data_IF_417821495091
#
_entry.id   IF_417821495091
#
_cell.length_a   1.000
_cell.length_b   1.000
_cell.length_c   1.000
_cell.angle_alpha   90.00
_cell.angle_beta   90.00
_cell.angle_gamma   90.00
#
_symmetry.space_group_name_H-M   'P 1'
#
loop_
_entity.id
_entity.type
_entity.pdbx_description
1 polymer ?
#
# COMPACT_ATOMS: atom_id res chain seq x y z
N UNK A 1 16.13 -40.55 9.17
CA UNK A 1 17.42 -39.03 8.82
C UNK A 1 16.85 -38.63 7.87
N UNK A 2 16.24 -36.96 8.26
CA UNK A 2 15.78 -36.50 7.05
C UNK A 2 16.36 -35.04 6.84
N UNK A 3 17.31 -34.87 5.67
CA UNK A 3 18.08 -33.65 5.55
C UNK A 3 17.72 -32.30 5.98
N UNK A 4 18.40 -32.00 6.65
CA UNK A 4 18.19 -30.89 7.34
C UNK A 4 18.46 -29.68 6.38
N UNK A 5 17.56 -29.23 5.66
CA UNK A 5 17.51 -28.24 4.33
C UNK A 5 18.46 -27.45 4.91
N UNK A 6 19.59 -26.88 4.29
CA UNK A 6 21.10 -25.44 4.65
C UNK A 6 19.94 -24.41 4.47
N UNK A 7 19.64 -23.42 5.12
CA UNK A 7 19.30 -22.08 5.26
C UNK A 7 20.28 -21.90 4.52
N UNK A 8 20.09 -21.33 3.13
CA UNK A 8 20.88 -20.15 2.54
C UNK A 8 20.73 -18.81 3.38
N UNK A 9 22.38 -18.41 3.35
CA UNK A 9 22.67 -17.80 3.89
C UNK A 9 22.67 -16.03 3.28
N UNK A 10 21.53 -15.98 2.64
CA UNK A 10 21.06 -14.77 2.03
C UNK A 10 21.24 -13.57 2.85
N UNK A 11 21.98 -12.80 2.78
CA UNK A 11 22.21 -11.46 3.58
C UNK A 11 20.94 -10.72 3.77
N UNK A 12 20.57 -10.51 4.86
CA UNK A 12 19.14 -10.33 5.19
C UNK A 12 18.43 -9.42 5.00
N UNK A 13 17.88 -8.45 4.16
CA UNK A 13 17.51 -7.58 3.31
C UNK A 13 17.10 -6.64 4.98
N UNK A 14 17.46 -5.38 5.25
CA UNK A 14 17.04 -4.46 6.16
C UNK A 14 15.86 -3.68 5.54
N UNK A 15 14.92 -3.82 6.38
CA UNK A 15 13.88 -2.93 6.04
C UNK A 15 14.02 -1.41 5.59
N UNK A 16 15.06 -0.76 6.11
CA UNK A 16 14.85 0.60 5.45
C UNK A 16 15.89 0.39 4.43
N UNK A 17 16.85 -0.63 4.17
CA UNK A 17 17.29 -0.60 2.83
C UNK A 17 16.41 -0.95 1.50
N UNK A 18 15.00 -1.83 2.23
CA UNK A 18 14.27 -2.17 0.97
C UNK A 18 13.67 -0.90 0.64
N UNK A 19 13.23 -0.04 1.45
CA UNK A 19 12.52 0.68 1.23
C UNK A 19 13.38 1.81 0.60
N UNK A 20 14.44 2.11 0.67
CA UNK A 20 15.19 2.92 -0.41
C UNK A 20 15.43 2.50 -1.76
N UNK A 21 15.46 1.18 -1.00
CA UNK A 21 15.60 0.65 -3.12
C UNK A 21 14.40 1.05 -3.57
N UNK A 22 13.09 1.05 -2.70
CA UNK A 22 11.96 0.82 -3.33
C UNK A 22 11.91 2.72 -3.46
N UNK A 23 11.84 3.46 -2.98
CA UNK A 23 12.36 4.82 -3.02
C UNK A 23 13.01 4.99 -4.30
N UNK A 24 14.27 4.79 -4.25
CA UNK A 24 15.16 4.89 -5.09
C UNK A 24 14.41 4.19 -7.17
N UNK A 25 13.52 3.19 -6.91
CA UNK A 25 13.15 3.03 -8.28
C UNK A 25 11.66 4.15 -8.55
N UNK A 26 11.24 4.39 -7.76
CA UNK A 26 9.95 5.39 -7.34
C UNK A 26 10.83 6.58 -8.21
N UNK A 27 11.63 7.27 -7.37
CA UNK A 27 12.29 8.29 -8.36
C UNK A 27 12.55 8.22 -9.52
N UNK A 28 13.60 7.40 -9.77
CA UNK A 28 14.26 6.79 -10.78
C UNK A 28 12.75 6.32 -12.34
N UNK A 29 11.91 6.35 -11.91
CA UNK A 29 10.66 5.80 -12.42
C UNK A 29 9.92 7.08 -13.16
N UNK A 30 10.04 8.33 -12.33
CA UNK A 30 9.24 9.76 -12.52
C UNK A 30 8.83 9.91 -14.05
N UNK A 31 9.45 9.54 -15.29
CA UNK A 31 9.53 9.41 -16.85
C UNK A 31 8.43 9.19 -17.15
N UNK A 32 8.27 7.79 -16.60
CA UNK A 32 7.50 6.49 -17.36
C UNK A 32 5.85 7.28 -17.26
N UNK A 33 5.12 6.57 -18.29
CA UNK A 33 3.74 6.95 -17.97
C UNK A 33 2.83 5.69 -16.78
N UNK A 34 2.15 6.65 -16.52
CA UNK A 34 1.32 6.30 -14.90
C UNK A 34 1.23 4.64 -15.05
N UNK A 35 0.79 3.85 -15.29
CA UNK A 35 0.37 2.69 -15.77
C UNK A 35 1.76 1.69 -15.66
N UNK A 36 2.72 1.93 -16.62
CA UNK A 36 3.80 1.32 -16.27
C UNK A 36 4.46 1.45 -15.05
N UNK A 37 4.50 2.29 -14.79
CA UNK A 37 5.34 3.10 -13.35
C UNK A 37 4.58 2.42 -12.04
N UNK A 38 3.22 2.36 -12.44
CA UNK A 38 2.73 1.71 -10.70
C UNK A 38 2.61 0.07 -10.75
N UNK A 39 2.93 -0.71 -11.94
CA UNK A 39 3.69 -1.72 -12.04
C UNK A 39 4.93 -2.46 -12.01
N UNK A 40 5.51 -1.23 -11.90
CA UNK A 40 7.07 -1.69 -11.88
C UNK A 40 7.33 -1.44 -10.07
N UNK A 41 6.72 -0.40 -9.42
CA UNK A 41 7.11 -0.11 -8.09
C UNK A 41 6.30 -0.91 -7.16
N UNK A 42 5.18 -1.56 -7.66
CA UNK A 42 4.18 -2.65 -7.33
C UNK A 42 4.77 -4.11 -7.24
N UNK A 43 5.64 -3.76 -8.35
CA UNK A 43 6.70 -5.41 -8.88
C UNK A 43 8.08 -5.36 -7.67
N UNK A 44 8.60 -4.16 -7.88
CA UNK A 44 9.41 -3.86 -6.60
C UNK A 44 8.99 -4.43 -5.43
N UNK A 45 8.25 -3.99 -4.73
CA UNK A 45 7.86 -4.11 -3.41
C UNK A 45 7.37 -5.58 -3.47
N UNK A 46 6.57 -6.40 -4.04
CA UNK A 46 6.46 -7.36 -4.21
C UNK A 46 7.83 -8.63 -4.35
N UNK A 47 8.57 -8.27 -5.12
CA UNK A 47 9.96 -8.47 -5.27
C UNK A 47 10.84 -8.35 -4.06
N UNK A 48 10.40 -7.40 -3.57
CA UNK A 48 11.47 -7.23 -1.98
C UNK A 48 11.03 -8.10 -0.94
N UNK A 49 9.46 -8.14 -1.23
CA UNK A 49 8.83 -8.85 -0.01
C UNK A 49 9.39 -10.75 -0.20
N UNK A 50 8.96 -11.00 -1.68
CA UNK A 50 9.25 -12.26 -1.99
C UNK A 50 10.97 -12.43 -1.45
N UNK A 51 11.65 -11.94 -1.60
CA UNK A 51 12.81 -12.12 -1.28
C UNK A 51 13.40 -12.20 -0.04
N UNK A 52 12.64 -11.51 0.56
CA UNK A 52 12.65 -11.78 2.31
C UNK A 52 11.96 -13.13 2.95
N UNK A 53 10.91 -13.13 1.96
CA UNK A 53 9.56 -14.41 2.60
C UNK A 53 10.56 -15.40 3.00
N UNK A 54 11.28 -16.21 1.81
CA UNK A 54 12.33 -17.40 1.36
C UNK A 54 13.32 -17.13 3.09
N UNK A 55 13.61 -16.25 3.74
CA UNK A 55 14.69 -16.08 5.01
C UNK A 55 14.32 -16.31 6.02
N UNK A 56 12.34 -15.70 6.10
CA UNK A 56 12.14 -15.82 7.83
C UNK A 56 10.23 -16.50 7.05
N UNK A 57 10.04 -16.35 6.63
CA UNK A 57 8.52 -16.72 6.44
C UNK A 57 7.61 -15.92 6.88
N UNK A 58 6.56 -15.69 6.08
CA UNK A 58 5.41 -14.37 6.46
C UNK A 58 4.39 -14.90 7.05
N UNK A 59 3.84 -14.74 8.31
CA UNK A 59 2.85 -15.35 8.60
C UNK A 59 1.46 -14.79 9.13
N UNK A 60 0.95 -15.37 8.27
CA UNK A 60 -0.62 -14.85 7.97
C UNK A 60 -1.63 -15.75 8.57
N UNK A 61 -2.19 -15.45 9.60
CA UNK A 61 -3.18 -15.89 9.61
C UNK A 61 -4.65 -15.34 8.94
N UNK A 62 -5.50 -16.48 8.95
CA UNK A 62 -6.05 -16.47 7.67
C UNK A 62 -7.49 -17.26 8.12
N UNK A 63 -8.46 -16.26 8.35
CA UNK A 63 -9.77 -16.57 9.06
C UNK A 63 -10.79 -15.27 8.74
N UNK A 64 -11.96 -16.17 7.92
CA UNK A 64 -12.80 -15.01 7.40
C UNK A 64 -13.63 -14.15 8.30
N UNK A 65 -13.69 -14.40 9.31
CA UNK A 65 -13.66 -13.15 10.21
C UNK A 65 -12.61 -12.10 10.48
N UNK A 66 -11.67 -12.15 10.42
CA UNK A 66 -10.17 -11.21 9.91
C UNK A 66 -10.77 -10.40 8.99
N UNK A 67 -10.74 -10.99 8.02
CA UNK A 67 -11.08 -10.12 6.93
C UNK A 67 -12.44 -9.25 6.70
N UNK A 68 -13.41 -10.00 7.22
CA UNK A 68 -14.79 -8.67 7.51
C UNK A 68 -14.38 -8.15 8.31
N UNK A 69 -13.58 -8.11 9.86
CA UNK A 69 -13.23 -7.02 10.14
C UNK A 69 -12.47 -5.80 9.72
N UNK A 70 -11.24 -6.03 9.11
CA UNK A 70 -10.20 -5.49 7.98
C UNK A 70 -11.80 -5.13 7.48
N UNK A 71 -12.51 -5.02 6.37
CA UNK A 71 -13.10 -4.91 5.71
C UNK A 71 -14.41 -3.46 6.35
N UNK A 72 -14.57 -3.99 7.27
CA UNK A 72 -15.34 -3.21 8.53
C UNK A 72 -14.79 -1.92 8.42
N UNK A 73 -13.55 -1.74 9.09
CA UNK A 73 -12.74 -0.42 9.45
C UNK A 73 -12.33 -0.09 8.27
N UNK A 74 -12.02 -0.71 7.26
CA UNK A 74 -11.82 -0.17 6.50
C UNK A 74 -13.05 1.14 5.69
N UNK A 75 -14.48 0.49 5.61
CA UNK A 75 -15.40 0.87 5.11
C UNK A 75 -15.52 2.26 6.37
N UNK A 76 -16.29 2.37 7.66
CA UNK A 76 -15.73 3.06 8.66
C UNK A 76 -15.02 4.25 8.07
N UNK A 77 -13.53 3.81 8.30
CA UNK A 77 -12.52 5.29 8.17
C UNK A 77 -12.88 6.05 6.69
N UNK A 78 -13.04 5.17 5.36
CA UNK A 78 -13.22 5.96 4.21
C UNK A 78 -14.63 6.44 4.14
N UNK A 79 -15.62 5.75 4.48
CA UNK A 79 -16.88 6.81 3.92
C UNK A 79 -17.64 7.85 4.40
N UNK A 80 -16.89 8.50 5.18
CA UNK A 80 -17.22 9.85 5.82
C UNK A 80 -16.71 10.84 4.80
N UNK A 81 -15.52 10.41 4.08
CA UNK A 81 -14.65 11.42 2.93
C UNK A 81 -15.56 11.25 1.80
N UNK A 82 -15.57 9.63 1.56
CA UNK A 82 -16.51 9.15 0.35
C UNK A 82 -18.06 9.77 0.00
N UNK A 83 -18.40 10.24 1.50
CA UNK A 83 -19.51 11.16 1.57
C UNK A 83 -19.75 13.16 1.06
N UNK A 84 -18.62 13.27 1.69
CA UNK A 84 -18.32 14.61 2.55
C UNK A 84 -16.98 15.35 1.24
N UNK A 85 -16.26 14.51 0.70
CA UNK A 85 -15.29 15.06 0.08
C UNK A 85 -15.22 14.76 -1.21
N UNK A 86 -16.81 14.19 -1.89
CA UNK A 86 -16.84 13.12 -3.04
C UNK A 86 -15.88 14.37 -4.42
N UNK A 87 -16.48 15.33 -4.32
CA UNK A 87 -15.55 16.19 -5.27
C UNK A 87 -14.24 16.15 -5.39
N UNK A 88 -13.89 16.42 -4.41
CA UNK A 88 -12.36 16.19 -4.63
C UNK A 88 -11.61 15.08 -4.64
N UNK A 89 -12.00 13.75 -4.00
CA UNK A 89 -12.06 12.31 -4.25
C UNK A 89 -11.81 12.47 -5.85
N UNK A 90 -13.02 12.63 -6.54
CA UNK A 90 -13.11 12.23 -7.93
C UNK A 90 -12.25 12.88 -8.71
N UNK A 91 -11.52 14.15 -7.97
CA UNK A 91 -10.39 14.90 -9.12
C UNK A 91 -8.71 14.98 -8.62
N UNK A 92 -8.77 13.70 -7.46
CA UNK A 92 -8.09 13.22 -7.01
C UNK A 92 -7.58 12.01 -7.96
N UNK A 93 -8.60 11.51 -8.10
CA UNK A 93 -8.99 9.99 -8.62
C UNK A 93 -8.35 10.02 -10.47
N UNK A 94 -9.48 11.32 -10.70
CA UNK A 94 -9.65 11.78 -12.28
C UNK A 94 -7.53 11.99 -12.55
N UNK A 95 -6.85 12.35 -12.09
CA UNK A 95 -5.61 12.98 -11.84
C UNK A 95 -4.43 11.90 -11.78
N UNK A 96 -5.09 11.21 -11.04
CA UNK A 96 -3.89 9.88 -10.49
C UNK A 96 -4.20 8.54 -11.88
N UNK A 97 -5.49 8.64 -12.24
CA UNK A 97 -5.15 7.35 -13.26
C UNK A 97 -6.02 8.02 -14.65
N UNK A 98 -5.75 8.99 -15.18
CA UNK A 98 -6.62 9.89 -16.22
C UNK A 98 -6.73 8.96 -17.55
N UNK A 99 -5.98 7.30 -17.70
CA UNK A 99 -6.10 6.60 -18.97
C UNK A 99 -6.24 5.18 -18.54
N UNK A 100 -6.91 4.59 -16.81
CA UNK A 100 -6.59 3.43 -17.02
C UNK A 100 -8.45 2.58 -16.90
N UNK A 101 -8.17 1.43 -17.56
CA UNK A 101 -9.60 0.73 -17.78
C UNK A 101 -9.90 0.44 -16.31
N UNK A 102 -11.35 0.91 -16.23
CA UNK A 102 -12.11 0.30 -14.77
C UNK A 102 -11.19 -0.99 -13.92
N UNK A 103 -11.19 -1.97 -15.09
CA UNK A 103 -11.06 -3.20 -14.46
C UNK A 103 -9.33 -3.11 -14.15
N UNK A 104 -8.42 -2.46 -14.76
CA UNK A 104 -7.62 -2.85 -14.52
C UNK A 104 -6.95 -1.99 -12.97
N UNK A 105 -8.08 -0.78 -12.84
CA UNK A 105 -7.67 0.20 -11.22
C UNK A 105 -8.26 -0.51 -10.38
N UNK A 106 -9.69 -1.04 -10.59
CA UNK A 106 -9.68 -2.38 -9.60
C UNK A 106 -8.83 -3.19 -9.14
N UNK A 107 -8.16 -4.04 -10.08
CA UNK A 107 -7.18 -5.10 -9.76
C UNK A 107 -5.85 -4.40 -9.23
N UNK A 108 -5.23 -3.41 -9.59
CA UNK A 108 -4.31 -2.56 -9.29
C UNK A 108 -4.17 -2.24 -7.91
N UNK A 109 -5.22 -1.21 -7.43
CA UNK A 109 -6.15 -0.97 -6.34
C UNK A 109 -6.34 -1.96 -4.98
N UNK A 110 -6.68 -2.95 -5.53
CA UNK A 110 -7.45 -4.02 -4.52
C UNK A 110 -6.54 -5.02 -4.03
N UNK A 111 -6.34 -5.29 -5.83
CA UNK A 111 -5.28 -6.96 -5.57
C UNK A 111 -3.92 -7.20 -5.53
N UNK A 112 -3.29 -5.69 -5.88
CA UNK A 112 -2.05 -5.45 -6.33
C UNK A 112 -1.42 -4.89 -4.92
N UNK A 113 -1.58 -3.71 -5.23
CA UNK A 113 -1.40 -2.07 -4.58
C UNK A 113 -1.74 -2.74 -2.75
N UNK A 114 -2.56 -3.05 -2.38
CA UNK A 114 -3.04 -3.73 -0.49
C UNK A 114 -2.57 -4.83 -0.18
N UNK A 115 -2.13 -5.76 -1.51
CA UNK A 115 -2.06 -6.26 -0.62
C UNK A 115 -0.27 -6.90 -0.61
N UNK A 116 0.43 -5.65 -1.57
CA UNK A 116 1.73 -5.58 -2.06
C UNK A 116 2.40 -4.86 -0.91
N UNK A 117 1.51 -3.78 -0.48
CA UNK A 117 1.92 -2.80 0.52
C UNK A 117 1.91 -3.36 1.72
N UNK A 118 0.79 -4.13 2.58
CA UNK A 118 0.71 -4.34 3.71
C UNK A 118 1.97 -5.48 3.77
N UNK A 119 2.10 -6.22 2.77
CA UNK A 119 2.96 -7.75 2.73
C UNK A 119 4.30 -6.65 3.48
N UNK A 120 4.69 -5.59 2.81
CA UNK A 120 5.75 -4.76 3.48
C UNK A 120 5.87 -3.99 4.55
N UNK A 121 5.21 -3.05 4.78
CA UNK A 121 5.13 -2.34 5.52
C UNK A 121 4.74 -2.72 7.26
N UNK A 122 3.47 -3.70 6.63
CA UNK A 122 3.21 -4.46 8.26
C UNK A 122 3.90 -5.70 8.19
N UNK A 123 3.45 -6.47 7.12
CA UNK A 123 4.11 -8.46 7.17
C UNK A 123 6.12 -7.88 8.04
N UNK A 124 7.13 -7.07 7.13
CA UNK A 124 7.78 -6.96 7.17
C UNK A 124 8.23 -5.61 8.07
N UNK A 125 8.29 -4.36 7.49
CA UNK A 125 8.77 -3.22 8.79
C UNK A 125 8.23 -2.53 10.12
N UNK A 126 7.29 -2.96 10.03
CA UNK A 126 6.37 -2.79 11.15
C UNK A 126 6.80 -4.08 12.38
N UNK A 127 6.65 -5.03 11.95
CA UNK A 127 7.39 -6.23 12.84
C UNK A 127 7.97 -5.79 12.82
N UNK A 128 9.46 -5.56 12.64
CA UNK A 128 10.68 -5.43 13.14
C UNK A 128 10.85 -4.03 14.00
N UNK A 129 10.41 -2.90 12.95
CA UNK A 129 11.12 -1.32 13.63
C UNK A 129 9.89 -0.61 14.37
N UNK A 130 8.34 -1.11 14.83
CA UNK A 130 7.40 -0.44 14.96
C UNK A 130 6.22 0.05 14.09
N UNK A 131 5.23 0.14 14.92
CA UNK A 131 4.27 1.39 14.44
C UNK A 131 4.77 2.46 13.20
N UNK A 132 4.84 3.50 14.29
CA UNK A 132 5.13 5.10 14.19
C UNK A 132 6.32 4.40 12.49
N UNK A 133 7.48 4.07 12.45
CA UNK A 133 8.25 3.91 11.29
C UNK A 133 7.36 3.52 10.13
N UNK A 134 6.79 2.41 10.39
CA UNK A 134 6.10 2.12 9.38
C UNK A 134 5.05 3.10 8.56
N UNK A 135 4.18 3.58 9.42
CA UNK A 135 3.05 4.59 9.15
C UNK A 135 4.01 5.93 8.54
N UNK A 136 4.99 5.97 9.18
CA UNK A 136 6.16 7.24 8.34
C UNK A 136 6.38 7.03 7.08
N UNK A 137 6.99 5.95 6.71
CA UNK A 137 7.32 5.29 5.51
C UNK A 137 6.68 5.15 4.72
N UNK A 138 5.17 4.30 4.62
CA UNK A 138 4.20 4.66 4.67
C UNK A 138 3.14 5.79 3.45
N UNK A 139 3.91 6.76 4.17
CA UNK A 139 3.23 8.03 4.20
C UNK A 139 4.08 8.44 2.79
N UNK A 140 5.74 8.18 3.54
CA UNK A 140 7.04 8.79 2.17
C UNK A 140 6.38 7.93 0.99
N UNK A 141 6.53 6.55 1.23
CA UNK A 141 6.25 6.06 0.01
C UNK A 141 5.30 6.13 -0.89
N UNK A 142 3.98 6.56 -0.65
CA UNK A 142 3.01 7.31 -1.36
C UNK A 142 3.17 8.45 -1.70
N UNK A 143 3.68 9.36 -1.02
CA UNK A 143 4.50 10.93 -1.67
C UNK A 143 4.58 10.24 -2.67
N UNK A 144 5.73 9.53 -2.80
CA UNK A 144 6.97 9.53 -4.04
C UNK A 144 5.69 8.71 -5.10
N UNK A 145 4.68 7.73 -4.73
CA UNK A 145 4.00 7.33 -5.56
C UNK A 145 2.86 8.19 -6.04
N UNK A 146 2.80 9.59 -5.68
CA UNK A 146 1.91 10.59 -6.16
C UNK A 146 2.52 11.72 -6.50
N UNK A 147 3.89 11.77 -6.87
CA UNK A 147 4.68 13.00 -6.70
C UNK A 147 4.42 13.30 -8.34
N UNK A 148 4.28 12.43 -9.45
CA UNK A 148 4.19 12.63 -10.56
C UNK A 148 2.79 13.16 -11.05
N UNK A 149 1.27 13.06 -10.34
CA UNK A 149 -0.07 13.53 -10.49
C UNK A 149 0.36 14.98 -9.72
N UNK A 150 0.92 15.33 -8.40
CA UNK A 150 0.70 16.50 -7.47
C UNK A 150 2.47 17.32 -7.48
N UNK A 151 3.10 17.22 -8.21
CA UNK A 151 4.63 17.77 -7.93
C UNK A 151 3.99 19.06 -8.36
N UNK A 152 3.30 19.64 -8.77
CA UNK A 152 3.03 20.96 -9.20
C UNK A 152 2.35 21.78 -7.77
N UNK A 153 1.63 20.52 -7.24
CA UNK A 153 0.68 21.43 -6.25
C UNK A 153 1.15 20.81 -4.89
N UNK A 154 2.46 21.57 -4.25
CA UNK A 154 3.16 20.51 -2.90
C UNK A 154 2.23 20.86 -1.65
N UNK A 155 1.17 21.63 -1.60
CA UNK A 155 0.00 21.78 -0.77
C UNK A 155 -0.85 20.32 -0.29
N UNK A 156 -1.03 19.99 -1.94
CA UNK A 156 -1.88 18.72 -2.09
C UNK A 156 -1.84 17.17 -1.59
N UNK A 157 0.21 17.50 -2.11
CA UNK A 157 0.86 16.42 -2.16
C UNK A 157 1.16 16.45 -0.53
N UNK A 158 1.22 16.97 0.01
CA UNK A 158 1.62 17.44 1.65
C UNK A 158 0.65 16.64 2.69
N UNK A 159 -0.97 17.49 1.88
CA UNK A 159 -1.67 16.74 2.55
C UNK A 159 -1.81 15.27 2.54
N UNK A 160 -2.05 14.93 1.33
CA UNK A 160 -2.46 13.51 0.58
C UNK A 160 -1.19 12.49 1.91
N UNK A 161 -0.33 13.07 1.24
CA UNK A 161 1.39 12.36 2.39
C UNK A 161 0.56 11.96 3.81
N UNK A 162 0.04 13.45 4.32
CA UNK A 162 0.05 12.85 6.28
C UNK A 162 -1.40 12.33 5.88
N UNK A 163 -2.34 12.42 5.31
CA UNK A 163 -3.61 11.41 4.84
C UNK A 163 -3.54 10.10 4.66
N UNK A 164 -2.25 9.56 4.12
CA UNK A 164 -1.75 8.46 3.97
C UNK A 164 -0.78 7.52 5.02
N UNK A 165 0.02 8.84 5.84
CA UNK A 165 0.05 8.48 7.13
C UNK A 165 -0.60 8.08 8.34
N UNK A 166 -1.90 8.75 8.24
CA UNK A 166 -2.81 8.44 9.40
C UNK A 166 -3.53 6.87 8.62
N UNK A 167 -3.78 6.51 7.25
CA UNK A 167 -4.04 5.42 6.80
C UNK A 167 -3.31 4.26 7.19
N UNK A 168 -2.15 4.80 7.11
CA UNK A 168 -1.01 3.92 7.49
C UNK A 168 -0.98 3.29 8.98
N UNK A 169 -1.55 4.60 9.54
CA UNK A 169 -1.20 4.13 11.01
C UNK A 169 -2.70 3.27 10.91
N UNK A 170 -3.52 3.47 10.42
CA UNK A 170 -5.20 3.05 10.91
C UNK A 170 -4.25 1.51 10.73
N UNK A 171 -4.12 1.05 9.27
CA UNK A 171 -3.69 -0.56 8.76
C UNK A 171 -2.93 -0.72 9.55
N UNK A 172 -1.67 -0.53 10.31
CA UNK A 172 -0.88 -0.97 11.32
C UNK A 172 -1.57 -1.00 12.44
N UNK A 173 -2.68 -0.14 12.71
CA UNK A 173 -3.41 -0.78 14.18
C UNK A 173 -3.96 -1.93 14.25
N UNK A 174 -4.95 -2.31 13.12
CA UNK A 174 -5.80 -3.31 12.26
C UNK A 174 -5.13 -4.32 12.41
N UNK A 175 -3.47 -4.28 11.78
CA UNK A 175 -2.62 -5.32 11.54
C UNK A 175 -2.33 -5.79 13.32
N UNK A 176 -1.97 -5.01 14.04
CA UNK A 176 -1.51 -5.73 15.36
C UNK A 176 -2.77 -6.44 16.17
N UNK A 177 -3.81 -5.69 15.76
CA UNK A 177 -5.21 -6.62 16.54
C UNK A 177 -5.67 -7.74 15.84
N UNK A 178 -5.85 -7.89 14.53
CA UNK A 178 -6.34 -8.54 14.03
C UNK A 178 -5.72 -9.74 12.63
N UNK A 179 -4.00 -9.32 13.06
CA UNK A 179 -3.19 -9.62 11.86
C UNK A 179 -3.08 -9.27 10.47
N UNK A 180 -2.46 -9.56 9.61
CA UNK A 180 -1.96 -9.50 7.57
C UNK A 180 -3.36 -9.62 7.32
N UNK A 181 -4.35 -10.38 7.22
CA UNK A 181 -5.68 -10.19 6.49
C UNK A 181 -6.21 -9.58 6.91
N UNK A 182 -6.68 -8.91 8.02
CA UNK A 182 -7.40 -7.70 8.25
C UNK A 182 -6.90 -6.49 8.09
N UNK A 183 -5.54 -6.24 7.82
CA UNK A 183 -4.85 -5.42 7.15
C UNK A 183 -5.07 -4.93 5.92
N UNK A 184 -5.00 -5.96 4.98
CA UNK A 184 -4.83 -5.92 3.58
C UNK A 184 -6.50 -5.49 3.45
N UNK A 185 -7.63 -6.37 3.94
CA UNK A 185 -8.78 -6.20 3.90
C UNK A 185 -9.17 -4.88 4.24
N UNK A 186 -8.69 -4.28 5.21
CA UNK A 186 -8.62 -2.87 5.35
C UNK A 186 -8.31 -1.64 4.51
N UNK A 187 -7.58 -1.88 4.05
CA UNK A 187 -6.84 -1.38 2.68
C UNK A 187 -7.09 -1.18 1.60
N UNK A 188 -7.91 -2.71 1.34
CA UNK A 188 -8.36 -2.86 0.17
C UNK A 188 -9.85 -2.15 -0.33
N UNK A 189 -10.17 -1.90 0.96
CA UNK A 189 -11.75 -1.66 0.97
C UNK A 189 -11.67 0.04 0.94
N UNK A 190 -10.69 0.56 1.95
CA UNK A 190 -10.29 1.84 1.69
C UNK A 190 -9.97 2.20 0.50
N UNK A 191 -8.79 1.93 -0.26
CA UNK A 191 -8.96 2.07 -1.87
C UNK A 191 -10.00 1.90 -2.49
N UNK A 192 -10.51 1.22 -2.76
CA UNK A 192 -11.92 1.41 -3.55
C UNK A 192 -12.80 2.06 -3.01
N UNK A 193 -13.22 2.38 -2.16
CA UNK A 193 -13.77 3.71 -1.99
C UNK A 193 -13.20 5.30 -1.56
N UNK A 194 -11.91 5.18 -1.63
CA UNK A 194 -11.35 6.29 -1.76
C UNK A 194 -10.78 7.01 -2.99
N UNK A 195 -10.47 5.88 -3.89
CA UNK A 195 -10.14 6.25 -4.86
C UNK A 195 -11.04 5.84 -6.71
N UNK A 196 -10.97 4.10 -6.04
CA UNK A 196 -12.06 3.61 -7.48
C UNK A 196 -13.51 4.08 -7.38
N UNK A 197 -14.00 4.10 -6.37
CA UNK A 197 -15.62 4.48 -6.36
C UNK A 197 -15.63 5.93 -7.36
N UNK A 198 -14.71 6.87 -6.35
CA UNK A 198 -14.68 8.09 -6.87
C UNK A 198 -14.31 8.46 -8.30
N UNK A 199 -13.52 7.44 -8.62
CA UNK A 199 -13.35 7.28 -10.27
C UNK A 199 -14.44 6.99 -11.02
N UNK A 200 -15.53 5.70 -10.56
CA UNK A 200 -16.33 5.59 -11.44
C UNK A 200 -17.71 6.25 -11.67
N UNK A 201 -17.86 6.69 -10.62
CA UNK A 201 -18.44 8.23 -10.34
C UNK A 201 -18.54 9.48 -11.08
N UNK A 202 -16.97 9.72 -11.27
CA UNK A 202 -16.63 11.09 -11.86
C UNK A 202 -16.25 10.68 -13.43
N UNK A 203 -16.08 9.45 -13.96
CA UNK A 203 -15.95 8.86 -15.58
C UNK A 203 -16.69 8.31 -16.10
#
# INVERSE_FOLDING_TARGET
MGARKKRSDLPTLDPYLAFLIFAGVGVGTLRLGAEVRSVVLWSTLLGLCLYRAEGRGIEARYALANLGYGAAVGLIVSLPFALLASDALRAVSAKLFPAASRAALFQSLVFLAAPSEELYFRGFLQRERGLPSAALLYALGMAILFLPAFGGFPLILAAMTVAMGLLGFIYGYVYHRRGLSASIACHAVANAMLFFVPFLLGG
#
